data_IF_375539961232
#
_entry.id   IF_375539961232
#
_cell.length_a   1.000
_cell.length_b   1.000
_cell.length_c   1.000
_cell.angle_alpha   90.00
_cell.angle_beta   90.00
_cell.angle_gamma   90.00
#
_symmetry.space_group_name_H-M   'P 1'
#
loop_
_entity.id
_entity.type
_entity.pdbx_description
1 polymer ?
#
# COMPACT_ATOMS: atom_id res chain seq x y z
N UNK A 1 -12.37 -3.09 7.47
CA UNK A 1 -11.22 -2.18 7.38
C UNK A 1 -11.58 -1.15 6.46
N UNK A 2 -11.67 0.40 6.57
CA UNK A 2 -12.33 1.40 6.13
C UNK A 2 -10.48 1.94 5.50
N UNK A 3 -10.58 2.62 4.28
CA UNK A 3 -9.27 3.65 3.71
C UNK A 3 -8.74 3.93 4.45
N UNK A 4 -9.26 4.86 5.60
CA UNK A 4 -8.22 5.26 6.55
C UNK A 4 -7.50 4.23 7.53
N UNK A 5 -8.53 3.60 8.33
CA UNK A 5 -8.00 2.61 8.42
C UNK A 5 -6.48 1.49 8.07
N UNK A 6 -6.92 1.40 7.19
CA UNK A 6 -5.60 0.57 6.30
C UNK A 6 -4.50 1.34 5.78
N UNK A 7 -4.17 2.45 5.46
CA UNK A 7 -3.50 3.48 5.92
C UNK A 7 -2.77 3.75 7.36
N UNK A 8 -3.61 3.52 8.35
CA UNK A 8 -3.04 4.04 9.52
C UNK A 8 -2.54 2.46 9.79
N UNK A 9 -3.00 1.60 9.71
CA UNK A 9 -2.21 0.63 9.95
C UNK A 9 -0.88 0.41 9.09
N UNK A 10 -0.65 0.90 7.58
CA UNK A 10 0.81 0.72 7.02
C UNK A 10 1.04 1.55 7.43
N UNK A 11 1.23 2.97 7.80
CA UNK A 11 1.64 4.16 8.68
C UNK A 11 2.36 3.43 9.74
N UNK A 12 1.53 2.71 10.85
CA UNK A 12 2.22 1.88 11.80
C UNK A 12 3.19 1.24 11.80
N UNK A 13 3.26 0.11 10.31
CA UNK A 13 4.39 -0.98 10.42
C UNK A 13 5.42 -0.44 9.39
N UNK A 14 5.38 0.80 8.46
CA UNK A 14 6.76 1.18 7.82
C UNK A 14 7.33 2.62 9.04
N UNK A 15 6.80 2.71 9.81
CA UNK A 15 7.65 4.03 10.76
C UNK A 15 8.13 3.09 12.13
N UNK A 16 9.32 2.60 11.74
CA UNK A 16 10.47 2.07 12.75
C UNK A 16 11.62 3.21 12.81
N UNK A 17 12.48 2.72 13.88
CA UNK A 17 13.91 2.92 13.82
C UNK A 17 14.42 2.86 12.71
N UNK A 18 14.18 2.62 11.89
CA UNK A 18 15.40 2.67 10.38
C UNK A 18 14.54 3.50 9.66
N UNK A 19 13.26 3.56 9.20
CA UNK A 19 12.84 4.50 8.36
C UNK A 19 12.43 5.75 8.46
N UNK A 20 11.55 5.20 9.75
CA UNK A 20 11.12 7.13 10.52
C UNK A 20 10.35 7.61 9.76
N UNK A 21 9.19 7.15 8.71
CA UNK A 21 8.47 7.43 7.59
C UNK A 21 6.97 7.98 8.34
N UNK A 22 6.68 9.69 8.47
CA UNK A 22 5.82 10.24 8.96
C UNK A 22 4.63 9.66 8.27
N UNK A 23 3.65 9.82 9.34
CA UNK A 23 2.02 9.35 8.77
C UNK A 23 1.69 9.80 7.23
N UNK A 24 1.76 11.48 7.12
CA UNK A 24 1.51 11.97 5.57
C UNK A 24 2.53 11.51 5.21
N UNK A 25 3.46 11.48 4.64
CA UNK A 25 4.42 10.98 4.03
C UNK A 25 4.03 9.36 3.66
N UNK A 26 3.20 8.67 4.05
CA UNK A 26 2.92 7.26 4.33
C UNK A 26 1.33 6.89 3.48
N UNK A 27 0.66 8.14 3.77
CA UNK A 27 -0.52 8.55 3.40
C UNK A 27 -0.67 8.81 1.75
N UNK A 28 0.61 9.91 1.17
CA UNK A 28 1.22 10.31 -0.01
C UNK A 28 1.35 9.49 -0.65
N UNK A 29 2.27 8.17 -0.56
CA UNK A 29 3.00 7.55 -0.94
C UNK A 29 1.98 6.28 -1.79
N UNK A 30 1.07 5.98 -0.76
CA UNK A 30 -0.35 5.37 -0.91
C UNK A 30 -1.08 5.48 -1.84
N UNK A 31 -1.48 6.83 -1.64
CA UNK A 31 -2.35 8.02 -2.71
C UNK A 31 -1.95 8.13 -4.13
N UNK A 32 -0.96 8.02 -3.85
CA UNK A 32 -0.05 8.04 -5.65
C UNK A 32 -0.30 6.90 -6.11
N UNK A 33 0.25 5.42 -5.19
CA UNK A 33 0.32 4.29 -6.25
C UNK A 33 -1.31 4.07 -6.53
N UNK A 34 -2.20 4.13 -5.49
CA UNK A 34 -3.75 4.02 -6.29
C UNK A 34 -4.35 4.98 -7.33
N UNK A 35 -3.62 6.24 -7.41
CA UNK A 35 -3.29 6.93 -8.51
C UNK A 35 -3.26 6.12 -9.46
N UNK A 36 -2.12 5.83 -9.83
CA UNK A 36 -1.47 4.85 -10.82
C UNK A 36 -2.18 3.60 -11.28
N UNK A 37 -2.78 3.14 -10.11
CA UNK A 37 -3.76 1.89 -10.65
C UNK A 37 -5.15 2.05 -11.09
N UNK A 38 -5.77 3.42 -10.63
CA UNK A 38 -6.91 3.92 -10.88
C UNK A 38 -6.63 4.71 -12.40
N UNK A 39 -5.57 4.92 -13.10
CA UNK A 39 -5.33 5.01 -14.34
C UNK A 39 -5.07 4.20 -15.45
N UNK A 40 -5.15 2.66 -14.50
CA UNK A 40 -5.15 1.15 -15.52
C UNK A 40 -6.67 0.95 -15.97
N UNK A 41 -6.82 0.35 -16.93
CA UNK A 41 -7.63 -1.10 -17.03
C UNK A 41 -8.22 -1.22 -16.10
N UNK A 42 -9.24 -1.84 -15.39
CA UNK A 42 -9.64 -2.37 -14.28
C UNK A 42 -9.32 -4.03 -14.10
N UNK A 43 -9.15 -4.31 -15.01
CA UNK A 43 -8.37 -5.48 -15.10
C UNK A 43 -6.97 -5.74 -15.01
N UNK A 44 -6.46 -4.95 -14.96
CA UNK A 44 -4.92 -4.70 -15.36
C UNK A 44 -4.07 -4.60 -13.96
N UNK A 45 -5.31 -3.53 -13.02
CA UNK A 45 -5.22 -2.43 -12.09
C UNK A 45 -5.48 -3.89 -10.59
N UNK A 46 -6.52 -4.89 -10.94
CA UNK A 46 -6.58 -6.06 -10.24
C UNK A 46 -5.36 -7.28 -9.83
N UNK A 47 -4.66 -7.46 -11.89
CA UNK A 47 -4.10 -8.06 -11.81
C UNK A 47 -2.87 -8.21 -10.73
N UNK A 48 -2.20 -6.61 -10.81
CA UNK A 48 -0.91 -5.56 -10.35
C UNK A 48 -1.33 -6.18 -8.69
N UNK A 49 -2.45 -5.58 -8.52
CA UNK A 49 -2.76 -6.08 -6.91
C UNK A 49 -2.83 -7.32 -6.24
N UNK A 50 -3.26 -8.78 -6.99
CA UNK A 50 -3.30 -9.69 -7.03
C UNK A 50 -2.05 -10.19 -6.73
N UNK A 51 -1.02 -9.66 -7.47
CA UNK A 51 0.25 -10.18 -8.02
C UNK A 51 1.09 -10.12 -6.53
N UNK A 52 0.73 -8.40 -6.17
CA UNK A 52 1.76 -7.76 -4.94
C UNK A 52 1.06 -8.76 -3.81
N UNK A 53 -0.29 -8.72 -3.78
CA UNK A 53 -1.15 -9.39 -2.26
C UNK A 53 -0.10 -10.71 -2.50
N UNK A 54 0.17 -11.42 -3.63
CA UNK A 54 0.68 -12.72 -3.53
C UNK A 54 2.14 -12.51 -3.14
N UNK A 55 2.84 -11.81 -3.42
CA UNK A 55 4.11 -11.26 -3.16
C UNK A 55 4.54 -11.28 -1.81
N UNK A 56 3.69 -10.49 -0.89
CA UNK A 56 3.62 -9.79 -0.02
C UNK A 56 3.22 -11.56 0.96
N UNK A 57 2.74 -11.97 0.77
CA UNK A 57 1.99 -13.24 1.61
C UNK A 57 3.25 -14.47 1.57
N UNK A 58 4.39 -14.32 0.59
CA UNK A 58 5.54 -15.41 0.68
C UNK A 58 6.29 -14.64 1.58
N UNK A 59 6.35 -12.95 1.85
CA UNK A 59 7.47 -12.78 3.35
C UNK A 59 6.52 -13.02 4.17
N UNK A 60 5.13 -13.16 4.92
CA UNK A 60 4.73 -13.60 6.09
C UNK A 60 4.80 -14.56 6.11
N UNK A 61 5.21 -15.76 5.50
CA UNK A 61 5.36 -17.02 6.22
C UNK A 61 6.80 -17.45 6.64
#
# INVERSE_FOLDING_TARGET
MNVNEFYNEVSRKVDTDKTAIGVAETKRVLSEAFKILAAMPTAEAFDVVAKSISNAAKKLS
#
